data_IF_863430212577
#
_entry.id   IF_863430212577
#
_cell.length_a   1.000
_cell.length_b   1.000
_cell.length_c   1.000
_cell.angle_alpha   90.00
_cell.angle_beta   90.00
_cell.angle_gamma   90.00
#
_symmetry.space_group_name_H-M   'P 1'
#
loop_
_entity.id
_entity.type
_entity.pdbx_description
1 polymer ?
#
# COMPACT_ATOMS: atom_id res chain seq x y z
N UNK A 1 13.48 13.12 30.43
CA UNK A 1 13.66 11.88 29.51
C UNK A 1 12.86 12.46 28.45
N UNK A 2 14.36 12.76 26.96
CA UNK A 2 13.80 13.12 25.89
C UNK A 2 13.43 11.95 25.05
N UNK A 3 12.01 11.73 24.71
CA UNK A 3 11.21 10.69 24.22
C UNK A 3 12.44 11.43 22.54
N UNK A 4 13.59 10.82 22.48
CA UNK A 4 13.71 11.14 20.75
C UNK A 4 12.08 10.72 19.94
N UNK A 5 11.60 11.79 19.24
CA UNK A 5 10.43 11.41 18.33
C UNK A 5 11.06 10.08 17.39
N UNK A 6 10.38 8.69 17.30
CA UNK A 6 10.97 7.95 16.22
C UNK A 6 11.11 9.12 14.69
N UNK A 7 12.15 9.30 14.01
CA UNK A 7 11.81 9.91 12.50
C UNK A 7 10.70 8.60 11.67
N UNK A 8 9.73 9.69 11.24
CA UNK A 8 9.30 8.79 10.27
C UNK A 8 9.52 8.64 9.33
N UNK A 9 9.31 8.13 7.97
CA UNK A 9 9.97 7.84 6.73
C UNK A 9 9.79 9.22 6.23
N UNK A 10 10.97 9.52 5.36
CA UNK A 10 11.64 10.65 4.79
C UNK A 10 12.59 10.33 3.61
N UNK A 11 11.70 11.02 2.55
CA UNK A 11 12.08 10.91 0.95
C UNK A 11 11.13 11.32 -0.02
N UNK A 12 11.12 10.12 -0.92
CA UNK A 12 10.50 10.34 -2.24
C UNK A 12 9.54 9.22 -2.60
N UNK A 13 8.22 9.60 -2.78
CA UNK A 13 6.95 8.62 -3.26
C UNK A 13 6.34 8.73 -4.50
N UNK A 14 5.90 7.40 -4.81
CA UNK A 14 5.60 7.44 -6.58
C UNK A 14 4.21 6.51 -6.25
N UNK A 15 3.18 7.25 -6.24
CA UNK A 15 1.67 6.68 -6.38
C UNK A 15 1.34 6.19 -7.77
N UNK A 16 0.30 4.85 -7.97
CA UNK A 16 -0.12 4.40 -8.95
C UNK A 16 -1.86 3.82 -8.60
N UNK A 17 -2.16 3.58 -9.46
CA UNK A 17 -3.56 2.68 -8.69
C UNK A 17 -3.63 1.45 -8.33
N UNK A 18 -2.32 0.75 -8.65
CA UNK A 18 -2.26 -0.93 -7.91
C UNK A 18 -1.31 -0.77 -7.67
N UNK A 19 -0.32 0.26 -7.05
CA UNK A 19 1.44 0.30 -6.30
C UNK A 19 1.93 1.49 -6.04
N UNK A 20 2.44 1.47 -4.81
CA UNK A 20 3.10 2.72 -4.17
C UNK A 20 4.48 2.22 -4.05
N UNK A 21 5.52 3.20 -4.92
CA UNK A 21 7.12 3.17 -4.67
C UNK A 21 7.36 3.87 -3.57
N UNK A 22 8.35 3.95 -2.48
CA UNK A 22 8.64 4.71 -1.67
C UNK A 22 10.82 4.59 -1.61
N UNK A 23 11.36 5.77 -2.01
CA UNK A 23 12.64 5.84 -1.51
C UNK A 23 12.63 6.57 -0.43
N UNK A 24 13.31 6.05 0.52
CA UNK A 24 13.01 6.80 1.78
C UNK A 24 13.96 6.03 2.90
N UNK A 25 14.35 6.71 4.17
CA UNK A 25 15.03 6.01 5.08
C UNK A 25 14.11 5.24 5.70
N UNK A 26 14.18 4.09 6.34
CA UNK A 26 13.43 3.15 6.93
C UNK A 26 13.07 3.89 8.36
N UNK A 27 11.94 4.11 9.11
CA UNK A 27 11.84 3.82 10.60
C UNK A 27 11.29 2.36 10.60
N UNK A 28 11.24 2.12 12.80
CA UNK A 28 10.79 0.83 13.01
C UNK A 28 9.34 1.48 12.71
N UNK A 29 8.34 -0.16 12.67
CA UNK A 29 6.68 -0.10 12.72
C UNK A 29 6.28 -1.03 13.94
N UNK A 30 5.09 -0.69 14.40
CA UNK A 30 4.63 -1.81 15.17
C UNK A 30 4.55 -2.59 14.30
N UNK A 31 3.63 -4.03 15.08
CA UNK A 31 3.56 -4.97 14.03
C UNK A 31 2.02 -4.98 13.53
N UNK A 32 2.03 -5.01 11.97
CA UNK A 32 1.14 -4.80 11.03
C UNK A 32 0.63 -5.87 9.98
N UNK A 33 -0.90 -5.58 9.51
CA UNK A 33 -1.17 -6.19 8.83
C UNK A 33 -1.90 -5.59 7.19
N UNK A 34 -1.03 -6.01 6.06
CA UNK A 34 -2.06 -4.98 5.06
C UNK A 34 -2.26 -5.88 3.88
N UNK A 35 -2.97 -5.16 3.18
CA UNK A 35 -3.44 -6.17 1.97
C UNK A 35 -2.62 -6.09 0.58
N UNK A 36 -1.66 -5.01 0.48
CA UNK A 36 -0.43 -5.33 -0.28
C UNK A 36 0.36 -6.22 -0.50
N UNK A 37 1.34 -6.61 -1.17
CA UNK A 37 2.40 -7.13 -1.47
C UNK A 37 3.29 -6.00 -0.71
N UNK A 38 4.53 -6.59 -0.63
CA UNK A 38 5.52 -5.79 0.27
C UNK A 38 6.73 -5.59 0.04
N UNK A 39 7.59 -5.21 -0.99
CA UNK A 39 9.17 -5.53 -0.96
C UNK A 39 10.24 -4.65 -0.52
N UNK A 40 10.77 -4.97 -0.03
CA UNK A 40 12.09 -3.95 1.09
C UNK A 40 13.74 -4.08 0.17
N UNK A 41 13.93 -3.37 -0.17
CA UNK A 41 15.32 -3.72 -1.09
C UNK A 41 16.42 -2.52 -0.13
N UNK A 42 17.12 -2.79 0.50
CA UNK A 42 17.91 -2.21 0.91
C UNK A 42 19.14 -1.34 0.64
N UNK A 43 19.23 0.19 0.33
CA UNK A 43 20.11 0.79 -0.74
C UNK A 43 21.65 0.86 0.22
N UNK A 44 22.45 -0.23 0.49
CA UNK A 44 24.07 -0.15 0.88
C UNK A 44 24.06 -0.93 2.06
N UNK A 45 22.35 -1.64 2.73
CA UNK A 45 22.64 -2.09 3.76
C UNK A 45 21.64 -3.44 3.73
N UNK A 46 21.61 -4.17 4.66
CA UNK A 46 20.50 -5.49 5.19
C UNK A 46 19.12 -4.71 5.77
N UNK A 47 17.97 -4.99 5.34
CA UNK A 47 16.59 -4.71 5.62
C UNK A 47 16.32 -5.77 6.84
N UNK A 48 16.30 -5.73 8.10
CA UNK A 48 15.78 -6.40 9.30
C UNK A 48 14.23 -6.57 9.13
N UNK A 49 13.49 -7.56 9.30
CA UNK A 49 11.91 -7.65 9.53
C UNK A 49 11.52 -8.84 10.26
N UNK A 50 10.74 -8.29 11.18
CA UNK A 50 10.19 -9.83 12.07
C UNK A 50 8.83 -10.22 11.40
N UNK A 51 8.51 -11.09 10.76
CA UNK A 51 7.56 -12.02 9.88
C UNK A 51 6.96 -12.87 10.98
N UNK A 52 5.99 -12.62 11.24
CA UNK A 52 5.44 -13.66 12.83
C UNK A 52 6.37 -14.16 13.79
N UNK A 53 6.77 -15.02 13.82
CA UNK A 53 7.75 -15.24 14.91
C UNK A 53 9.23 -15.29 14.85
N UNK A 54 9.54 -14.95 12.66
CA UNK A 54 10.51 -14.99 12.45
C UNK A 54 11.79 -13.26 12.03
N UNK A 55 12.58 -13.75 12.49
CA UNK A 55 13.44 -12.32 12.02
C UNK A 55 14.03 -12.70 10.53
N UNK A 56 13.92 -11.90 9.53
CA UNK A 56 14.53 -12.25 8.01
C UNK A 56 15.01 -10.79 7.73
N UNK A 57 16.33 -10.96 7.22
CA UNK A 57 17.12 -10.01 6.88
C UNK A 57 18.09 -10.21 5.62
N UNK A 58 18.60 -9.40 4.97
CA UNK A 58 19.43 -9.31 3.65
C UNK A 58 18.76 -8.15 3.05
N UNK A 59 19.58 -8.05 2.05
CA UNK A 59 19.23 -6.90 0.91
C UNK A 59 17.98 -6.65 0.56
N UNK A 60 17.07 -7.81 0.32
CA UNK A 60 15.84 -7.72 -0.15
C UNK A 60 15.16 -8.72 0.57
N UNK A 61 13.68 -7.97 1.53
CA UNK A 61 12.97 -9.03 2.02
C UNK A 61 11.66 -8.71 1.49
N UNK A 62 10.62 -10.03 1.31
CA UNK A 62 9.50 -9.84 1.07
C UNK A 62 8.74 -10.34 1.77
N UNK A 63 7.54 -9.66 1.43
CA UNK A 63 6.34 -9.82 2.33
C UNK A 63 4.83 -10.03 1.72
N UNK A 64 4.51 -11.15 1.90
CA UNK A 64 3.02 -11.57 1.23
C UNK A 64 2.48 -10.65 1.74
N UNK A 65 1.01 -10.23 1.11
CA UNK A 65 -0.34 -9.81 1.46
C UNK A 65 -0.27 -10.37 2.47
N UNK A 66 -0.67 -9.38 3.54
CA UNK A 66 -1.47 -10.25 4.65
C UNK A 66 -0.66 -10.87 5.80
N UNK A 67 0.41 -10.48 5.72
CA UNK A 67 1.50 -11.36 6.71
C UNK A 67 1.57 -10.46 7.73
N UNK A 68 1.67 -10.97 9.14
CA UNK A 68 1.77 -9.93 9.94
C UNK A 68 3.34 -9.51 10.25
N UNK A 69 3.95 -8.31 10.12
CA UNK A 69 4.99 -8.38 10.14
C UNK A 69 5.58 -6.63 10.85
N UNK A 70 6.61 -6.76 11.31
CA UNK A 70 7.28 -5.39 11.88
C UNK A 70 8.63 -5.07 11.36
N UNK A 71 8.32 -3.76 10.62
CA UNK A 71 10.23 -3.43 10.51
C UNK A 71 10.96 -2.69 11.46
N UNK A 72 11.94 -3.91 12.08
CA UNK A 72 13.17 -3.41 12.60
C UNK A 72 14.23 -2.71 12.49
N UNK A 73 14.36 -2.63 11.15
CA UNK A 73 15.20 -1.37 10.52
C UNK A 73 15.06 0.15 10.96
N UNK A 74 16.21 0.65 11.05
CA UNK A 74 15.62 2.22 11.16
C UNK A 74 17.08 2.90 10.83
N UNK A 75 17.20 4.16 10.18
CA UNK A 75 17.97 4.62 9.54
C UNK A 75 18.58 4.10 8.12
N UNK A 76 18.02 2.89 7.86
CA UNK A 76 18.30 2.26 6.50
C UNK A 76 17.84 2.83 5.02
N UNK A 77 18.47 3.46 4.50
CA UNK A 77 18.14 4.16 3.18
C UNK A 77 17.31 2.44 2.45
N UNK A 78 16.20 2.65 1.88
CA UNK A 78 15.90 1.69 0.94
C UNK A 78 14.34 2.05 0.30
N UNK A 79 14.19 1.19 -0.79
CA UNK A 79 13.27 1.15 -1.52
C UNK A 79 11.78 0.65 -1.06
N UNK A 80 11.22 0.89 -0.84
CA UNK A 80 10.04 -0.04 0.29
C UNK A 80 8.61 0.25 -1.17
N UNK A 81 8.44 -0.80 -1.93
CA UNK A 81 7.45 -1.45 -3.07
C UNK A 81 5.75 -1.89 -2.15
N UNK A 82 5.11 -0.93 -1.98
CA UNK A 82 3.21 -1.70 -1.91
C UNK A 82 3.36 -2.32 -3.68
N UNK A 83 2.46 -3.22 -3.72
CA UNK A 83 1.36 -3.57 -4.79
C UNK A 83 0.63 -4.38 -4.51
N UNK A 84 -0.91 -4.41 -5.27
CA UNK A 84 -1.37 -4.89 -5.14
C UNK A 84 -1.79 -6.54 -5.47
N UNK A 85 -2.15 -7.69 -5.00
CA UNK A 85 -1.92 -8.92 -5.10
C UNK A 85 -3.00 -9.27 -6.32
N UNK A 86 -3.50 -8.38 -6.59
CA UNK A 86 -4.71 -8.62 -7.70
C UNK A 86 -3.95 -8.47 -9.36
N UNK A 87 -2.96 -7.55 -8.80
CA UNK A 87 -1.81 -6.84 -9.82
C UNK A 87 -0.88 -7.61 -10.40
N UNK A 88 -0.33 -8.16 -9.31
CA UNK A 88 1.35 -8.57 -9.41
C UNK A 88 1.71 -9.89 -8.55
N UNK A 89 2.22 -10.70 -8.80
CA UNK A 89 2.47 -11.89 -7.83
C UNK A 89 3.92 -11.04 -7.00
N UNK A 90 4.26 -12.11 -6.44
CA UNK A 90 5.44 -11.49 -4.87
C UNK A 90 6.90 -11.74 -6.05
N UNK A 91 6.79 -12.54 -6.62
CA UNK A 91 7.90 -13.31 -7.55
C UNK A 91 8.37 -12.02 -8.39
N UNK A 92 7.17 -11.62 -9.14
CA UNK A 92 7.19 -10.57 -10.30
C UNK A 92 7.75 -9.23 -10.15
N UNK A 93 7.31 -9.15 -8.64
CA UNK A 93 7.93 -7.66 -8.07
C UNK A 93 9.46 -8.10 -7.57
N UNK A 94 9.75 -9.00 -6.49
CA UNK A 94 10.84 -9.24 -6.55
C UNK A 94 12.58 -9.46 -7.81
N UNK A 95 11.67 -9.67 -8.81
CA UNK A 95 12.09 -9.61 -9.93
C UNK A 95 12.58 -8.18 -10.64
N UNK A 96 11.32 -7.52 -10.79
CA UNK A 96 11.18 -5.85 -11.08
C UNK A 96 12.25 -5.45 -10.13
N UNK A 97 12.45 -5.27 -8.98
CA UNK A 97 13.36 -4.74 -8.05
C UNK A 97 14.81 -4.92 -8.32
N UNK A 98 15.27 -6.64 -8.55
CA UNK A 98 16.45 -7.03 -9.02
C UNK A 98 16.86 -5.97 -10.46
N UNK A 99 16.07 -6.35 -11.45
CA UNK A 99 16.02 -5.60 -12.58
C UNK A 99 16.24 -3.89 -12.62
N UNK A 100 15.71 -3.43 -12.08
CA UNK A 100 15.61 -2.16 -11.44
C UNK A 100 17.45 -1.75 -10.65
N UNK A 101 17.90 -2.64 -9.87
CA UNK A 101 18.74 -2.29 -9.17
C UNK A 101 17.99 -1.38 -8.25
N UNK A 102 19.32 -0.38 -7.96
CA UNK A 102 18.71 0.83 -6.92
C UNK A 102 18.24 1.81 -7.50
N UNK A 103 18.12 2.31 -8.47
CA UNK A 103 16.92 3.37 -8.78
C UNK A 103 15.26 2.81 -8.94
N UNK A 104 14.80 4.19 -8.01
CA UNK A 104 13.12 3.72 -7.54
C UNK A 104 12.76 4.57 -9.21
N UNK A 105 13.09 5.64 -10.13
CA UNK A 105 12.97 5.33 -11.33
C UNK A 105 12.71 4.93 -12.64
N UNK A 106 13.69 3.86 -12.39
CA UNK A 106 13.68 2.71 -13.29
C UNK A 106 12.54 1.57 -12.52
N UNK A 107 12.54 1.61 -11.41
CA UNK A 107 11.77 0.54 -11.04
C UNK A 107 10.41 1.44 -11.09
N UNK A 108 10.01 2.18 -11.19
CA UNK A 108 8.53 2.77 -11.29
C UNK A 108 7.98 3.14 -12.67
N UNK A 109 9.18 3.13 -13.50
CA UNK A 109 8.88 3.11 -14.92
C UNK A 109 8.48 1.44 -15.60
N UNK A 110 9.41 0.69 -15.07
CA UNK A 110 9.56 -0.69 -15.14
C UNK A 110 7.89 -1.52 -14.81
N UNK A 111 7.69 -0.85 -13.51
CA UNK A 111 6.21 -1.22 -12.91
C UNK A 111 5.04 -0.88 -13.43
N UNK A 112 5.29 0.48 -14.14
CA UNK A 112 4.10 0.99 -15.15
C UNK A 112 3.92 0.28 -16.41
N UNK A 113 5.17 -0.56 -16.75
CA UNK A 113 5.02 -1.43 -17.96
C UNK A 113 4.90 -3.26 -17.33
N UNK A 114 4.62 -3.12 -16.42
CA UNK A 114 4.57 -4.62 -16.35
C UNK A 114 3.44 -5.35 -16.28
N UNK A 115 3.34 -6.15 -16.76
CA UNK A 115 2.00 -7.10 -17.57
C UNK A 115 1.47 -7.34 -15.98
N UNK A 116 -0.03 -6.86 -16.08
CA UNK A 116 -0.72 -7.33 -14.61
C UNK A 116 -1.43 -8.63 -14.92
N UNK A 117 -1.50 -9.48 -13.87
CA UNK A 117 -2.31 -10.54 -13.36
C UNK A 117 -3.52 -10.72 -14.12
N UNK A 118 -3.83 -11.75 -15.20
CA UNK A 118 -5.66 -11.68 -15.57
C UNK A 118 -6.12 -11.80 -14.38
N UNK A 119 -7.52 -10.88 -14.65
CA UNK A 119 -8.63 -11.78 -13.83
C UNK A 119 -9.56 -11.72 -13.98
N UNK A 120 -10.71 -12.40 -13.59
CA UNK A 120 -12.12 -12.46 -14.35
C UNK A 120 -12.45 -10.76 -14.50
N UNK A 121 -13.50 -11.22 -15.98
CA UNK A 121 -13.54 -9.39 -16.31
C UNK A 121 -14.77 -8.96 -15.55
N UNK A 122 -15.58 -9.88 -14.86
CA UNK A 122 -16.64 -8.97 -13.73
C UNK A 122 -15.59 -9.03 -12.65
N UNK A 123 -14.70 -9.05 -12.00
CA UNK A 123 -13.91 -8.49 -11.14
C UNK A 123 -13.03 -7.83 -11.37
N UNK A 124 -12.77 -7.30 -13.08
CA UNK A 124 -11.98 -6.37 -13.38
C UNK A 124 -12.70 -5.01 -13.28
N UNK A 125 -14.28 -4.94 -13.83
CA UNK A 125 -14.69 -3.94 -13.37
C UNK A 125 -15.36 -3.42 -12.57
N UNK A 126 -15.31 -4.40 -11.02
CA UNK A 126 -15.78 -4.51 -9.74
C UNK A 126 -14.43 -3.47 -9.28
N UNK A 127 -13.30 -4.21 -9.33
CA UNK A 127 -11.91 -3.21 -9.24
C UNK A 127 -12.00 -1.82 -10.13
N UNK A 128 -11.78 -1.56 -11.06
CA UNK A 128 -11.94 -0.45 -12.15
C UNK A 128 -12.86 0.31 -11.36
N UNK A 129 -14.13 0.46 -10.82
CA UNK A 129 -15.35 1.17 -10.04
C UNK A 129 -14.79 1.27 -8.73
N UNK A 130 -13.51 0.69 -7.77
CA UNK A 130 -13.49 1.01 -6.58
C UNK A 130 -12.13 1.58 -6.86
N UNK A 131 -11.30 1.09 -8.04
CA UNK A 131 -10.01 2.39 -7.90
C UNK A 131 -10.75 3.72 -8.74
N UNK A 132 -11.46 3.79 -9.57
CA UNK A 132 -12.46 5.02 -9.51
C UNK A 132 -13.13 5.76 -8.68
N UNK A 133 -12.82 5.34 -7.43
CA UNK A 133 -13.36 5.83 -6.10
C UNK A 133 -12.60 7.46 -5.70
N UNK A 134 -13.48 8.68 -5.73
CA UNK A 134 -13.34 9.40 -5.80
C UNK A 134 -13.70 10.19 -4.16
N UNK A 135 -14.68 11.06 -4.08
CA UNK A 135 -15.24 11.08 -2.56
C UNK A 135 -16.22 10.49 -2.60
N UNK A 136 -16.93 9.83 -2.98
CA UNK A 136 -18.60 9.19 -2.77
C UNK A 136 -17.90 8.01 -1.94
N UNK A 137 -19.21 7.77 -0.91
CA UNK A 137 -19.09 6.08 -0.62
C UNK A 137 -19.94 5.30 -1.62
N UNK A 138 -19.07 3.92 -1.95
CA UNK A 138 -19.41 2.92 -2.99
C UNK A 138 -20.16 1.65 -2.12
N UNK A 139 -21.38 1.82 -2.14
CA UNK A 139 -22.64 0.97 -1.47
C UNK A 139 -22.15 -0.28 -2.09
N UNK A 140 -21.99 -1.64 -1.78
CA UNK A 140 -21.60 -3.01 -2.00
C UNK A 140 -22.92 -3.35 -3.11
N UNK A 141 -23.98 -2.82 -3.17
CA UNK A 141 -24.92 -3.28 -4.20
C UNK A 141 -24.44 -2.34 -5.69
N UNK A 142 -23.94 -1.09 -5.43
CA UNK A 142 -23.49 -0.47 -6.26
C UNK A 142 -22.46 -1.42 -7.42
N UNK A 143 -21.90 -1.56 -6.76
CA UNK A 143 -20.39 -2.72 -6.97
C UNK A 143 -21.11 -3.89 -8.00
N UNK A 144 -21.81 -4.54 -6.57
CA UNK A 144 -22.13 -5.56 -7.40
C UNK A 144 -22.92 -5.19 -9.14
N UNK A 145 -24.09 -4.50 -8.92
CA UNK A 145 -24.95 -4.71 -10.19
C UNK A 145 -23.52 -3.69 -11.23
N UNK A 146 -22.57 -3.15 -11.14
CA UNK A 146 -21.25 -2.60 -11.96
C UNK A 146 -20.56 -4.41 -12.47
N UNK A 147 -20.49 -5.35 -11.92
CA UNK A 147 -19.72 -6.13 -12.10
C UNK A 147 -21.02 -7.19 -12.66
N UNK A 148 -22.41 -7.07 -13.14
CA UNK A 148 -23.21 -7.75 -13.21
C UNK A 148 -23.58 -8.80 -12.05
N UNK A 149 -23.39 -8.33 -11.05
CA UNK A 149 -23.95 -9.61 -9.56
C UNK A 149 -24.75 -9.75 -8.81
N UNK A 150 -25.10 -10.47 -8.23
CA UNK A 150 -25.75 -10.23 -6.48
C UNK A 150 -24.03 -9.82 -5.64
N UNK A 151 -24.80 -9.26 -5.05
CA UNK A 151 -23.90 -8.94 -3.25
C UNK A 151 -23.41 -10.29 -3.16
N UNK A 152 -23.86 -11.66 -3.00
CA UNK A 152 -23.47 -12.64 -2.16
C UNK A 152 -22.95 -13.40 -3.59
N UNK A 153 -22.73 -13.16 -5.01
CA UNK A 153 -21.98 -13.12 -5.71
C UNK A 153 -20.71 -12.81 -5.69
N UNK A 154 -20.69 -11.55 -5.48
CA UNK A 154 -19.45 -10.83 -5.53
C UNK A 154 -18.29 -10.87 -4.26
N UNK A 155 -19.07 -11.14 -3.41
CA UNK A 155 -18.60 -11.34 -2.19
C UNK A 155 -17.84 -12.80 -2.02
N UNK A 156 -18.30 -13.67 -2.78
CA UNK A 156 -17.80 -15.15 -3.14
C UNK A 156 -16.46 -15.17 -4.13
N UNK A 157 -16.80 -14.09 -4.88
CA UNK A 157 -15.70 -14.11 -6.30
C UNK A 157 -14.48 -13.28 -5.69
N UNK A 158 -14.87 -12.24 -4.37
CA UNK A 158 -13.87 -12.15 -3.84
C UNK A 158 -12.99 -12.97 -2.71
N UNK A 159 -13.67 -13.47 -2.22
CA UNK A 159 -13.22 -13.64 -1.11
C UNK A 159 -12.62 -15.01 -1.90
N UNK A 160 -13.15 -16.00 -2.76
CA UNK A 160 -12.37 -17.41 -3.17
C UNK A 160 -11.20 -16.82 -3.74
N UNK A 161 -11.27 -16.08 -4.61
CA UNK A 161 -9.78 -15.25 -5.61
C UNK A 161 -9.06 -14.65 -4.75
N UNK A 162 -9.60 -13.79 -3.74
CA UNK A 162 -8.38 -13.07 -3.46
C UNK A 162 -8.55 -13.36 -1.82
N UNK A 163 -9.26 -14.28 -1.47
CA UNK A 163 -8.94 -14.32 -0.15
C UNK A 163 -9.00 -12.87 1.29
N UNK A 164 -9.89 -11.87 0.18
CA UNK A 164 -10.23 -10.56 0.31
C UNK A 164 -11.82 -10.44 0.66
N UNK A 165 -11.90 -9.34 1.52
CA UNK A 165 -13.43 -8.83 1.63
C UNK A 165 -13.47 -7.45 0.42
N UNK A 166 -14.88 -7.50 -0.09
CA UNK A 166 -15.07 -5.63 -0.99
C UNK A 166 -14.89 -4.61 0.43
N UNK A 167 -14.87 -4.98 1.41
CA UNK A 167 -15.10 -3.82 2.35
C UNK A 167 -13.76 -3.82 2.42
N UNK A 168 -12.45 -4.87 2.91
CA UNK A 168 -11.02 -4.06 2.92
C UNK A 168 -10.36 -3.41 1.55
N UNK A 169 -10.66 -3.70 0.63
CA UNK A 169 -10.49 -3.39 -0.87
C UNK A 169 -11.28 -2.18 -1.03
N UNK A 170 -12.00 -1.73 -0.56
CA UNK A 170 -12.28 -0.20 -0.29
C UNK A 170 -11.77 0.28 0.60
N UNK A 171 -11.96 -0.25 1.83
CA UNK A 171 -10.84 0.57 2.76
C UNK A 171 -9.82 0.70 2.02
N UNK A 172 -8.78 0.21 1.49
CA UNK A 172 -7.45 0.14 0.86
C UNK A 172 -7.10 1.17 -0.27
N UNK A 173 -8.55 1.41 -0.95
CA UNK A 173 -8.08 2.39 -1.68
C UNK A 173 -8.99 3.39 -1.35
N UNK A 174 -9.74 3.73 -0.15
CA UNK A 174 -9.94 5.03 0.81
C UNK A 174 -8.41 5.51 1.00
N UNK A 175 -7.77 4.98 1.87
CA UNK A 175 -6.23 5.13 2.28
C UNK A 175 -5.22 5.53 1.82
N UNK A 176 -5.72 4.91 0.22
CA UNK A 176 -4.46 5.10 -1.01
C UNK A 176 -5.05 7.00 -1.61
N UNK A 177 -6.59 7.23 -1.61
CA UNK A 177 -7.19 8.86 -1.86
C UNK A 177 -6.86 9.44 -0.77
N UNK A 178 -6.98 9.37 0.62
CA UNK A 178 -6.60 10.01 1.82
C UNK A 178 -4.76 10.74 1.79
N UNK A 179 -4.22 9.40 1.39
CA UNK A 179 -2.72 9.44 1.58
C UNK A 179 -2.06 10.40 0.43
N UNK A 180 -2.77 9.71 -1.05
CA UNK A 180 -2.73 11.31 -2.61
C UNK A 180 -2.94 12.62 -1.95
N UNK A 181 -4.50 13.00 -1.25
CA UNK A 181 -4.82 14.29 -1.16
C UNK A 181 -3.84 14.99 0.26
N UNK A 182 -3.17 14.50 1.04
CA UNK A 182 -2.33 14.53 2.05
C UNK A 182 -0.93 14.98 1.59
N UNK A 183 -0.80 14.47 0.45
CA UNK A 183 0.54 14.07 0.15
C UNK A 183 0.97 15.47 -1.02
N UNK A 184 -0.80 15.99 -1.47
CA UNK A 184 -0.97 17.04 -2.27
C UNK A 184 -1.79 18.35 -1.37
N UNK A 185 -1.14 18.31 -0.38
CA UNK A 185 -1.20 19.74 0.79
C UNK A 185 -2.14 19.41 1.55
N UNK A 186 -3.27 19.07 1.52
CA UNK A 186 -4.62 18.74 2.25
C UNK A 186 -4.24 18.08 3.89
N UNK A 187 -4.74 19.20 4.47
CA UNK A 187 -5.11 18.10 5.85
C UNK A 187 -5.32 17.13 5.88
N UNK A 188 -4.80 16.62 6.68
CA UNK A 188 -5.03 14.95 7.28
C UNK A 188 -6.92 14.96 7.23
N UNK A 189 -7.48 15.98 8.54
CA UNK A 189 -8.79 15.84 8.37
C UNK A 189 -10.00 15.89 6.81
N UNK A 190 -9.31 17.00 6.28
CA UNK A 190 -9.43 17.30 4.73
C UNK A 190 -9.45 16.25 3.43
N UNK A 191 -8.08 15.40 3.75
CA UNK A 191 -7.91 13.94 3.11
C UNK A 191 -8.67 12.98 3.66
N UNK A 192 -8.86 12.92 5.12
CA UNK A 192 -9.62 11.51 5.11
C UNK A 192 -11.85 11.84 4.90
N UNK A 193 -11.73 12.85 5.03
CA UNK A 193 -13.44 13.33 4.99
C UNK A 193 -13.52 12.71 3.30
N UNK A 194 -12.67 13.65 2.66
CA UNK A 194 -12.90 13.47 0.86
C UNK A 194 -12.81 12.22 0.68
N UNK A 195 -11.74 11.46 1.40
CA UNK A 195 -11.76 9.87 1.05
C UNK A 195 -12.56 8.83 1.80
N UNK A 196 -13.72 9.65 2.24
CA UNK A 196 -15.06 8.69 2.85
C UNK A 196 -14.58 8.25 4.05
N UNK A 197 -13.41 8.32 4.99
CA UNK A 197 -13.55 8.34 6.11
C UNK A 197 -14.51 9.29 7.24
N UNK A 198 -14.99 8.41 8.37
CA UNK A 198 -16.03 9.20 9.48
C UNK A 198 -15.46 10.81 10.05
N UNK A 199 -14.21 10.32 10.09
CA UNK A 199 -13.57 11.54 10.47
C UNK A 199 -11.50 10.93 10.58
N UNK A 200 -10.86 12.18 11.02
CA UNK A 200 -9.53 11.92 11.01
C UNK A 200 -8.82 11.00 12.20
N UNK A 201 -9.84 10.46 13.03
CA UNK A 201 -9.13 9.79 14.22
C UNK A 201 -9.69 7.89 13.59
N UNK A 202 -10.66 8.05 12.57
CA UNK A 202 -11.12 6.69 12.01
C UNK A 202 -9.99 6.68 10.76
N UNK A 203 -9.53 7.88 10.29
CA UNK A 203 -8.67 7.10 8.95
C UNK A 203 -7.30 7.29 10.01
N UNK A 204 -6.76 7.68 10.85
CA UNK A 204 -5.72 7.55 12.15
C UNK A 204 -5.43 5.76 12.34
N UNK A 205 -6.40 5.18 12.69
CA UNK A 205 -6.71 4.16 13.52
C UNK A 205 -6.36 3.04 12.14
N UNK A 206 -7.15 3.68 10.68
CA UNK A 206 -6.74 2.36 9.86
C UNK A 206 -5.38 2.70 9.63
N UNK A 207 -4.92 3.79 9.17
CA UNK A 207 -3.25 3.87 8.84
C UNK A 207 -2.83 3.27 9.55
N UNK A 208 -2.74 3.74 10.82
CA UNK A 208 -1.61 2.70 11.83
C UNK A 208 -1.85 1.25 12.00
N UNK A 209 -2.98 0.62 11.89
CA UNK A 209 -3.82 -0.78 11.42
C UNK A 209 -3.08 -1.20 10.46
N UNK A 210 -2.48 -0.44 9.02
CA UNK A 210 -2.58 -0.74 7.95
C UNK A 210 -0.73 -1.05 7.89
N UNK A 211 -0.25 0.04 8.44
CA UNK A 211 1.37 0.33 8.02
C UNK A 211 1.87 0.78 9.43
N UNK A 212 1.60 0.34 10.78
CA UNK A 212 2.25 0.04 11.93
C UNK A 212 2.60 1.78 12.23
N UNK A 213 2.66 3.23 12.15
CA UNK A 213 2.76 3.95 12.02
C UNK A 213 1.62 5.13 12.03
N UNK A 214 1.54 6.16 12.58
CA UNK A 214 0.62 7.13 12.15
C UNK A 214 0.59 7.96 11.26
N UNK A 215 -0.42 8.65 9.92
CA UNK A 215 -0.41 9.11 9.37
C UNK A 215 0.81 10.58 9.36
N UNK A 216 0.52 11.07 10.44
CA UNK A 216 1.53 12.20 10.47
C UNK A 216 3.16 11.97 10.69
N UNK A 217 3.32 10.46 10.75
CA UNK A 217 4.79 10.01 10.94
C UNK A 217 5.19 9.38 9.88
N UNK A 218 3.98 8.78 8.95
CA UNK A 218 4.30 8.35 7.62
C UNK A 218 4.44 9.44 5.92
N UNK A 219 3.95 10.80 6.61
CA UNK A 219 3.55 11.56 5.28
C UNK A 219 4.43 12.74 5.42
N UNK A 220 4.84 12.93 6.48
CA UNK A 220 5.58 14.45 7.55
C UNK A 220 6.91 15.03 6.22
N UNK A 221 7.67 13.77 5.70
CA UNK A 221 8.90 14.13 5.21
C UNK A 221 8.84 13.67 3.76
N UNK A 222 7.46 12.89 3.42
CA UNK A 222 7.23 12.53 2.19
C UNK A 222 7.50 13.75 0.90
N UNK A 223 7.73 13.74 -0.46
CA UNK A 223 7.45 14.22 -1.57
C UNK A 223 6.80 13.30 -2.21
N UNK A 224 5.65 13.45 -3.17
CA UNK A 224 4.85 13.07 -3.98
C UNK A 224 5.97 13.10 -5.02
N UNK A 225 6.13 12.23 -5.77
CA UNK A 225 6.52 12.18 -6.98
C UNK A 225 5.87 11.72 -8.49
N UNK A 226 5.68 12.57 -9.46
CA UNK A 226 4.73 11.89 -10.45
C UNK A 226 5.43 10.54 -11.19
N UNK A 227 4.62 9.73 -11.48
CA UNK A 227 4.58 9.06 -12.16
C UNK A 227 5.38 9.39 -14.10
N UNK A 228 6.52 9.87 -14.48
CA UNK A 228 6.65 10.26 -15.42
C UNK A 228 6.05 8.95 -17.09
#
# INVERSE_FOLDING_TARGET
MNGTAIPGWQGDIWLADDHCLLQSTLGRTDSHVHYAHQVLVGLGADVEVRVGEQICSGPQVLIASRQPHAILSHGVPCLTLFAEPLAFDLADLALACVQAGNSAEQLAASLGRWPRRPLNPRLEKALERIRALDEQALPAQALASTAALSISQLERLFSGSLKLSVRRLVLWQRLRVALQRALGGASLTEAALAAGFADSAHFTRSVRHQFGLSPGAALRHLRLRTLG
#
